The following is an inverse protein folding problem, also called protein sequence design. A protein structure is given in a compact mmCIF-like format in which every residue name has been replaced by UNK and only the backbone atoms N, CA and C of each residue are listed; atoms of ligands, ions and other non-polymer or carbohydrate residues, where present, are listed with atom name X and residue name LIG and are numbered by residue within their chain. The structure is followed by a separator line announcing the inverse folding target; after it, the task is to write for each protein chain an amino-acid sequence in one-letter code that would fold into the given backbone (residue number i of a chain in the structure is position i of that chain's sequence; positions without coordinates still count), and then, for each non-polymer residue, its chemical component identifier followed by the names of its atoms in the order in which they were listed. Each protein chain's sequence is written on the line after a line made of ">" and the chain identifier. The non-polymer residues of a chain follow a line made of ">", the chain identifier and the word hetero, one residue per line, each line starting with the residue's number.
data_IF_421090948453
#
_entry.id   IF_421090948453
#
_cell.length_a   1.000
_cell.length_b   1.000
_cell.length_c   1.000
_cell.angle_alpha   90.00
_cell.angle_beta   90.00
_cell.angle_gamma   90.00
#
_symmetry.space_group_name_H-M   'P 1'
#
loop_
_entity.id
_entity.type
_entity.pdbx_description
1 polymer ?
#
# COMPACT_ATOMS: atom_id res chain seq x y z
N UNK A 1 2.93 -14.00 -12.07
CA UNK A 1 1.88 -13.34 -11.41
C UNK A 1 3.07 -11.65 -10.79
N UNK A 2 3.42 -12.23 -10.01
CA UNK A 2 4.47 -11.26 -9.14
C UNK A 2 5.22 -10.09 -10.02
N UNK A 3 5.68 -10.52 -10.92
CA UNK A 3 6.63 -9.75 -11.98
C UNK A 3 5.47 -9.14 -13.36
N UNK A 4 4.75 -9.88 -13.29
CA UNK A 4 3.72 -8.98 -14.36
C UNK A 4 3.25 -7.58 -13.41
N UNK A 5 2.74 -8.02 -12.57
CA UNK A 5 2.73 -6.60 -11.60
C UNK A 5 3.56 -6.08 -10.79
N UNK A 6 4.75 -5.91 -11.10
CA UNK A 6 6.07 -5.70 -10.91
C UNK A 6 6.37 -4.76 -11.96
N UNK A 7 5.74 -5.38 -13.39
CA UNK A 7 5.73 -4.32 -14.27
C UNK A 7 4.57 -3.63 -14.46
N UNK A 8 3.67 -3.64 -13.96
CA UNK A 8 2.38 -2.55 -13.92
C UNK A 8 2.64 -1.88 -12.95
N UNK A 9 3.30 -1.97 -11.74
CA UNK A 9 3.74 -1.19 -10.41
C UNK A 9 4.83 -0.45 -10.66
N UNK A 10 6.27 -1.02 -11.54
CA UNK A 10 7.26 -0.07 -11.81
C UNK A 10 6.89 0.43 -12.79
N UNK A 11 6.19 0.40 -14.01
CA UNK A 11 5.59 1.33 -14.98
C UNK A 11 4.65 2.02 -14.62
N UNK A 12 3.99 2.08 -14.01
CA UNK A 12 3.23 3.28 -13.61
C UNK A 12 4.30 4.37 -12.39
N UNK A 13 4.71 3.39 -11.21
CA UNK A 13 5.70 4.48 -10.37
C UNK A 13 7.05 4.81 -11.50
N UNK A 14 6.77 4.44 -12.76
CA UNK A 14 8.74 5.09 -13.42
C UNK A 14 8.14 5.79 -14.42
N UNK A 15 6.42 5.67 -14.95
CA UNK A 15 5.88 6.64 -16.01
C UNK A 15 5.97 8.27 -15.67
N UNK A 16 6.29 8.51 -14.03
CA UNK A 16 5.79 9.64 -14.02
C UNK A 16 6.92 10.08 -12.94
N UNK A 17 7.94 9.88 -12.98
CA UNK A 17 9.32 10.54 -12.35
C UNK A 17 9.77 11.30 -13.24
N UNK A 18 9.63 12.60 -12.71
CA UNK A 18 10.43 13.70 -13.16
C UNK A 18 11.71 13.78 -13.34
N UNK A 19 12.36 14.49 -14.39
CA UNK A 19 14.09 13.89 -14.50
C UNK A 19 14.68 13.97 -13.54
N UNK A 20 15.00 13.49 -12.75
CA UNK A 20 16.41 12.91 -11.75
C UNK A 20 17.71 12.46 -11.96
N UNK A 21 18.38 12.97 -13.52
CA UNK A 21 19.22 12.02 -14.39
C UNK A 21 20.03 11.02 -13.90
N UNK A 22 20.53 11.11 -12.29
CA UNK A 22 21.50 11.23 -11.60
C UNK A 22 21.93 10.11 -10.91
N UNK A 23 20.84 9.20 -10.52
CA UNK A 23 21.27 8.02 -9.28
C UNK A 23 20.53 6.87 -9.72
N UNK A 24 19.84 6.29 -10.63
CA UNK A 24 19.08 5.08 -10.99
C UNK A 24 19.04 5.17 -12.70
N UNK A 25 18.95 4.29 -13.16
CA UNK A 25 18.77 3.84 -14.40
C UNK A 25 18.25 3.93 -15.27
N UNK A 26 18.29 4.68 -16.59
CA UNK A 26 17.58 5.14 -17.40
C UNK A 26 16.18 4.56 -17.66
N UNK A 27 14.91 5.05 -17.88
CA UNK A 27 13.53 4.24 -18.42
C UNK A 27 13.41 3.23 -18.76
N UNK A 28 14.47 3.18 -19.94
CA UNK A 28 14.65 2.29 -20.64
C UNK A 28 14.83 0.39 -20.28
N UNK A 29 16.05 0.67 -19.11
CA UNK A 29 16.79 -0.04 -18.66
C UNK A 29 15.56 -0.75 -17.52
N UNK A 30 14.65 -0.16 -16.65
CA UNK A 30 13.56 -0.56 -16.22
C UNK A 30 12.49 -1.08 -17.21
N UNK A 31 12.19 -0.81 -18.50
CA UNK A 31 11.60 -1.14 -19.30
C UNK A 31 11.94 -2.42 -20.02
N UNK A 32 13.30 -2.85 -20.53
CA UNK A 32 14.21 -4.01 -20.90
C UNK A 32 14.42 -4.85 -19.55
N UNK A 33 13.94 -4.96 -18.23
CA UNK A 33 13.73 -5.41 -17.32
C UNK A 33 12.60 -6.41 -16.83
N UNK A 34 11.67 -4.98 -16.83
CA UNK A 34 10.16 -5.83 -16.70
C UNK A 34 9.61 -6.69 -17.35
N UNK A 35 9.62 -6.57 -19.06
CA UNK A 35 8.89 -7.16 -19.93
C UNK A 35 9.40 -8.62 -19.97
N UNK A 36 10.99 -9.19 -19.62
CA UNK A 36 11.24 -10.75 -19.35
C UNK A 36 10.28 -10.88 -18.12
N UNK A 37 10.84 -10.38 -17.18
CA UNK A 37 10.20 -10.75 -16.12
C UNK A 37 9.09 -11.04 -16.36
N UNK A 38 8.05 -10.35 -16.73
CA UNK A 38 6.57 -9.99 -16.86
C UNK A 38 6.10 -11.77 -17.68
N UNK A 39 7.43 -12.04 -19.00
CA UNK A 39 7.04 -12.92 -19.49
C UNK A 39 7.14 -14.56 -18.58
N UNK A 40 8.56 -14.43 -18.09
CA UNK A 40 8.71 -15.52 -16.87
C UNK A 40 7.62 -16.17 -15.86
N UNK A 41 6.45 -14.67 -15.58
CA UNK A 41 5.84 -14.81 -14.30
C UNK A 41 4.77 -15.33 -15.11
N UNK A 42 3.93 -15.21 -16.61
CA UNK A 42 2.88 -15.57 -17.49
C UNK A 42 3.94 -17.28 -17.70
N UNK A 43 4.68 -17.52 -18.08
CA UNK A 43 5.11 -18.55 -18.75
C UNK A 43 5.00 -19.56 -17.21
N UNK A 44 5.44 -19.51 -16.34
CA UNK A 44 5.54 -19.98 -15.06
C UNK A 44 4.19 -20.41 -14.12
N UNK A 45 3.14 -19.46 -14.33
CA UNK A 45 1.58 -19.68 -14.21
C UNK A 45 0.95 -20.66 -15.45
N UNK A 46 1.46 -20.75 -16.69
CA UNK A 46 0.95 -22.03 -17.50
C UNK A 46 1.33 -23.08 -17.37
N UNK A 47 2.75 -23.06 -16.36
CA UNK A 47 3.39 -24.12 -16.07
C UNK A 47 2.17 -25.03 -14.69
N UNK A 48 2.15 -23.90 -14.02
CA UNK A 48 1.80 -24.49 -12.47
C UNK A 48 0.28 -24.36 -12.97
N UNK A 49 -0.95 -24.13 -13.63
CA UNK A 49 -1.85 -24.64 -14.38
C UNK A 49 -1.98 -25.97 -14.95
N UNK A 50 -1.22 -26.01 -15.77
CA UNK A 50 -0.69 -27.33 -16.52
C UNK A 50 -0.53 -28.87 -15.48
N UNK A 51 0.34 -28.41 -14.79
CA UNK A 51 0.83 -28.77 -13.21
C UNK A 51 -0.19 -29.20 -12.75
N UNK A 52 -0.98 -28.07 -11.89
CA UNK A 52 -2.34 -28.38 -11.33
C UNK A 52 -3.25 -29.56 -11.66
N UNK A 53 -3.95 -29.05 -12.90
CA UNK A 53 -4.67 -30.06 -13.87
C UNK A 53 -4.80 -31.43 -14.80
N UNK A 54 -3.66 -31.36 -15.11
CA UNK A 54 -3.90 -31.93 -16.37
C UNK A 54 -2.36 -33.16 -15.80
N UNK A 55 -1.79 -32.92 -14.81
CA UNK A 55 -0.47 -34.36 -14.21
C UNK A 55 -1.02 -34.67 -13.02
N UNK A 56 -1.05 -35.83 -13.47
CA UNK A 56 -1.63 -36.67 -11.99
C UNK A 56 0.19 -37.26 -11.39
N UNK A 57 0.64 -36.38 -11.13
CA UNK A 57 1.87 -36.97 -9.97
C UNK A 57 1.38 -36.47 -8.59
N UNK A 58 2.47 -37.18 -7.71
CA UNK A 58 2.50 -37.02 -6.37
C UNK A 58 2.51 -35.16 -5.68
N UNK A 59 3.01 -34.43 -6.96
CA UNK A 59 2.98 -33.04 -6.45
C UNK A 59 1.84 -32.46 -6.76
N UNK A 60 0.90 -32.97 -7.43
CA UNK A 60 -0.28 -32.11 -7.87
C UNK A 60 -1.32 -31.30 -7.26
N UNK A 61 -1.77 -31.61 -5.41
CA UNK A 61 -1.81 -31.16 -4.74
C UNK A 61 -1.15 -29.91 -4.28
N UNK A 62 0.38 -30.10 -4.37
CA UNK A 62 1.00 -28.83 -4.24
C UNK A 62 0.81 -28.04 -5.21
N UNK A 63 0.72 -28.31 -6.26
CA UNK A 63 0.61 -27.65 -7.43
C UNK A 63 -0.73 -26.34 -7.29
N UNK A 64 -1.68 -27.63 -6.78
CA UNK A 64 -3.09 -26.52 -6.75
C UNK A 64 -3.06 -25.85 -5.61
N UNK A 65 -2.02 -26.16 -4.22
CA UNK A 65 -2.21 -25.17 -3.53
C UNK A 65 -1.57 -23.70 -3.89
N UNK A 66 -0.57 -24.18 -4.71
CA UNK A 66 0.22 -22.94 -5.23
C UNK A 66 -0.58 -21.91 -6.08
N UNK A 67 -1.51 -22.68 -7.04
CA UNK A 67 -1.70 -21.96 -8.23
C UNK A 67 -3.13 -21.52 -7.35
N UNK A 68 -3.77 -22.13 -6.32
CA UNK A 68 -4.92 -21.39 -5.14
C UNK A 68 -4.51 -20.06 -4.62
N UNK A 69 -3.07 -20.20 -3.72
CA UNK A 69 -2.18 -19.06 -3.67
C UNK A 69 -1.69 -17.80 -4.60
N UNK A 70 -1.86 -18.15 -5.72
CA UNK A 70 -1.09 -17.08 -6.99
C UNK A 70 -2.33 -16.17 -7.10
N UNK A 71 -3.71 -17.38 -7.37
CA UNK A 71 -4.99 -16.39 -7.73
C UNK A 71 -5.97 -15.31 -6.38
N UNK A 72 -5.78 -16.03 -5.24
CA UNK A 72 -5.87 -15.21 -3.93
C UNK A 72 -4.82 -14.00 -4.03
N UNK A 73 -3.53 -13.60 -4.07
CA UNK A 73 -2.62 -12.95 -3.72
C UNK A 73 -3.25 -11.77 -5.22
N UNK A 74 -3.59 -12.14 -6.50
CA UNK A 74 -3.92 -11.64 -7.41
C UNK A 74 -5.52 -10.82 -7.04
N UNK A 75 -6.34 -11.64 -6.81
CA UNK A 75 -7.57 -11.22 -6.78
C UNK A 75 -7.45 -10.07 -5.75
N UNK A 76 -6.66 -10.26 -4.41
CA UNK A 76 -6.34 -9.54 -3.00
C UNK A 76 -6.16 -7.93 -3.59
N UNK A 77 -4.53 -7.72 -4.93
CA UNK A 77 -4.38 -6.76 -5.46
C UNK A 77 -5.11 -6.26 -6.08
N UNK A 78 -6.40 -6.78 -7.10
CA UNK A 78 -7.31 -6.15 -7.85
C UNK A 78 -8.46 -5.21 -6.78
N UNK A 79 -8.65 -5.69 -5.32
CA UNK A 79 -9.51 -5.54 -4.71
C UNK A 79 -9.33 -4.47 -3.54
N UNK A 80 -7.54 -3.88 -3.35
CA UNK A 80 -7.19 -3.09 -2.63
C UNK A 80 -7.66 -1.65 -2.95
N UNK A 81 -7.44 -1.15 -4.14
CA UNK A 81 -7.91 0.12 -4.56
C UNK A 81 -8.94 0.62 -4.45
N UNK A 82 -10.12 -0.69 -5.40
CA UNK A 82 -11.82 -0.19 -5.39
C UNK A 82 -12.02 -0.22 -3.69
N UNK A 83 -11.69 -0.81 -2.92
CA UNK A 83 -11.65 -1.00 -1.41
C UNK A 83 -11.36 0.42 -0.90
N UNK A 84 -10.31 0.99 -0.97
CA UNK A 84 -9.73 2.49 -0.60
C UNK A 84 -10.77 3.43 -1.01
N UNK A 85 -11.19 3.65 -2.42
CA UNK A 85 -11.52 4.75 -3.05
C UNK A 85 -13.36 4.31 -2.47
N UNK A 86 -13.85 3.14 -2.15
CA UNK A 86 -15.15 2.99 -1.08
C UNK A 86 -14.80 3.60 -0.27
N UNK A 87 -13.87 3.61 0.55
CA UNK A 87 -13.45 4.28 2.03
C UNK A 87 -13.70 5.81 1.74
N UNK A 88 -13.16 6.07 0.55
CA UNK A 88 -12.73 7.89 -0.09
C UNK A 88 -14.44 8.61 -0.30
N UNK A 89 -15.28 7.53 -0.86
CA UNK A 89 -16.28 7.88 -1.24
C UNK A 89 -17.53 8.08 -0.32
N UNK A 90 -17.08 7.06 0.73
CA UNK A 90 -18.31 7.12 1.69
C UNK A 90 -17.84 8.11 2.85
N UNK A 91 -16.95 8.60 2.76
CA UNK A 91 -16.62 9.56 3.94
C UNK A 91 -15.65 10.97 3.39
N UNK A 92 -16.44 11.69 3.29
CA UNK A 92 -16.32 12.93 2.30
C UNK A 92 -16.02 13.83 4.00
N UNK A 93 -16.43 13.61 5.36
CA UNK A 93 -15.85 14.22 6.48
C UNK A 93 -14.68 13.33 6.91
N UNK A 94 -13.53 14.17 7.45
CA UNK A 94 -12.49 13.16 8.27
C UNK A 94 -12.23 13.56 9.32
N UNK A 95 -11.98 12.65 9.89
CA UNK A 95 -11.26 13.31 11.62
C UNK A 95 -9.18 13.89 11.66
N UNK A 96 -8.99 14.29 10.50
CA UNK A 96 -7.72 15.02 10.45
C UNK A 96 -7.28 15.97 11.31
N UNK A 97 -8.34 16.82 11.33
CA UNK A 97 -8.03 17.93 12.46
C UNK A 97 -8.01 17.28 13.95
N UNK A 98 -8.84 15.93 14.23
CA UNK A 98 -9.22 15.20 15.75
C UNK A 98 -7.69 14.78 15.79
N UNK A 99 -7.08 14.05 14.61
CA UNK A 99 -5.67 13.03 14.87
C UNK A 99 -4.25 13.91 14.84
N UNK A 100 -4.86 15.30 14.38
CA UNK A 100 -3.89 16.33 14.47
C UNK A 100 -4.06 17.01 15.96
N UNK A 101 -4.90 17.64 16.71
CA UNK A 101 -5.86 17.58 17.85
C UNK A 101 -4.66 16.88 18.96
N UNK A 102 -4.97 15.56 18.68
CA UNK A 102 -4.44 14.50 19.58
C UNK A 102 -3.30 14.38 19.47
N UNK A 103 -2.56 14.38 18.32
CA UNK A 103 -0.72 14.61 18.14
C UNK A 103 -0.32 15.41 19.03
N UNK A 104 -0.86 16.99 18.95
CA UNK A 104 -0.28 18.04 19.40
C UNK A 104 -0.50 17.83 20.87
N UNK A 105 -1.57 17.10 21.49
CA UNK A 105 -2.09 16.91 23.11
C UNK A 105 -0.91 16.23 23.30
N UNK A 106 -0.05 15.39 23.17
CA UNK A 106 0.53 14.59 23.32
C UNK A 106 2.51 15.23 23.10
N UNK A 107 2.22 16.72 23.01
CA UNK A 107 3.23 17.31 23.00
C UNK A 107 3.90 17.30 21.89
N UNK A 108 3.84 16.56 20.76
CA UNK A 108 4.14 16.00 19.51
C UNK A 108 3.70 16.82 17.91
N UNK A 109 4.36 16.86 16.93
CA UNK A 109 3.57 16.59 15.59
C UNK A 109 4.37 15.90 14.67
N UNK A 110 3.68 14.43 14.93
CA UNK A 110 4.04 14.00 14.25
C UNK A 110 4.27 13.60 12.68
N UNK A 111 3.36 13.99 12.15
CA UNK A 111 3.23 14.60 11.12
C UNK A 111 3.79 15.33 10.06
N UNK A 112 3.85 16.34 11.11
CA UNK A 112 4.94 17.33 10.38
C UNK A 112 6.53 16.62 10.29
N UNK A 113 6.73 16.17 11.94
CA UNK A 113 7.96 15.98 11.89
C UNK A 113 8.94 14.86 10.78
N UNK A 114 7.64 14.42 10.72
CA UNK A 114 8.03 12.98 9.28
C UNK A 114 8.34 13.41 7.77
N UNK A 115 7.11 14.04 7.60
CA UNK A 115 7.03 14.62 6.37
C UNK A 115 8.61 15.64 6.10
N UNK A 116 9.00 16.55 7.61
CA UNK A 116 10.20 17.53 7.12
C UNK A 116 11.17 16.21 7.29
N UNK A 117 11.48 14.88 8.29
CA UNK A 117 12.41 13.89 7.67
C UNK A 117 11.97 13.54 6.43
N UNK A 118 11.51 13.26 5.78
CA UNK A 118 10.99 13.05 4.47
C UNK A 118 11.68 13.41 3.11
N UNK A 119 11.73 15.07 3.37
CA UNK A 119 12.34 15.85 2.51
C UNK A 119 13.50 15.91 2.81
N UNK A 120 14.14 15.97 3.98
CA UNK A 120 15.61 15.75 4.33
C UNK A 120 16.09 14.41 3.78
N UNK A 121 15.24 13.53 4.02
CA UNK A 121 16.27 12.18 2.90
C UNK A 121 14.93 11.80 1.88
N UNK A 122 14.85 12.48 1.06
CA UNK A 122 14.60 11.79 -0.18
C UNK A 122 14.27 10.20 -0.50
N UNK A 123 15.48 9.61 -0.16
CA UNK A 123 15.57 8.08 -0.47
C UNK A 123 14.70 7.33 0.53
N UNK A 124 14.52 7.74 1.99
CA UNK A 124 13.69 7.40 2.72
C UNK A 124 12.51 7.08 2.55
N UNK A 125 11.93 8.21 1.88
CA UNK A 125 10.32 8.58 1.44
C UNK A 125 10.37 7.50 -0.19
N UNK A 126 11.03 7.22 -0.79
CA UNK A 126 11.24 6.15 -1.92
C UNK A 126 11.29 5.02 -1.16
N UNK A 127 11.87 4.59 -0.35
CA UNK A 127 12.05 3.11 0.28
C UNK A 127 10.80 2.51 1.26
N UNK A 128 10.40 3.83 1.76
CA UNK A 128 8.94 4.14 1.95
C UNK A 128 7.82 3.47 1.17
N UNK A 129 7.65 4.03 -0.02
CA UNK A 129 6.45 4.40 -0.75
C UNK A 129 7.02 2.45 -1.87
N UNK A 130 8.02 1.95 -1.81
CA UNK A 130 8.16 0.94 -2.18
C UNK A 130 7.91 -0.21 -1.65
N UNK A 131 8.15 0.15 0.21
CA UNK A 131 7.76 -1.02 0.93
C UNK A 131 6.04 -1.62 0.56
N UNK A 132 5.34 -0.51 0.24
CA UNK A 132 3.82 -0.81 -0.55
C UNK A 132 3.84 -1.78 -1.29
N UNK A 133 4.45 -1.93 -2.25
CA UNK A 133 4.71 -2.75 -3.38
C UNK A 133 5.86 -4.13 -3.18
N UNK A 134 6.34 -3.89 -2.40
CA UNK A 134 7.30 -4.89 -2.32
C UNK A 134 6.80 -6.43 -1.47
N UNK A 135 5.80 -5.92 -0.19
CA UNK A 135 5.55 -6.71 0.52
C UNK A 135 4.62 -7.86 -0.25
N UNK A 136 3.78 -7.06 -0.80
CA UNK A 136 3.16 -8.41 -1.56
C UNK A 136 3.75 -9.40 -1.87
N UNK A 137 4.58 -9.12 -3.04
CA UNK A 137 5.62 -9.84 -3.19
C UNK A 137 6.43 -10.78 -2.28
N UNK A 138 6.79 -9.94 -1.10
CA UNK A 138 7.67 -10.88 -0.08
C UNK A 138 6.42 -11.65 0.35
N UNK A 139 5.11 -11.79 0.59
CA UNK A 139 4.28 -12.60 1.14
C UNK A 139 4.17 -14.24 -0.30
N UNK A 140 4.44 -13.36 -1.21
CA UNK A 140 4.35 -14.24 -2.56
C UNK A 140 5.01 -15.65 -2.22
N UNK A 141 6.70 -15.05 -1.93
CA UNK A 141 7.63 -15.78 -1.99
C UNK A 141 7.75 -16.39 -0.90
N UNK A 142 6.97 -15.93 0.37
CA UNK A 142 7.08 -16.80 1.55
C UNK A 142 5.86 -17.89 2.13
N UNK A 143 4.78 -17.30 1.20
CA UNK A 143 3.50 -18.96 0.89
C UNK A 143 3.88 -19.65 -0.41
N UNK A 144 4.90 -19.38 -1.90
CA UNK A 144 5.57 -20.94 -1.92
C UNK A 144 6.82 -21.35 -1.37
N UNK A 145 7.67 -20.87 -0.45
CA UNK A 145 8.56 -21.52 0.54
C UNK A 145 7.62 -22.45 1.25
N UNK A 146 6.73 -21.19 1.68
CA UNK A 146 5.87 -22.23 2.36
C UNK A 146 5.15 -24.05 2.00
N UNK A 147 4.68 -23.82 1.18
CA UNK A 147 4.30 -24.71 0.29
C UNK A 147 4.92 -25.90 -0.02
N UNK A 148 6.40 -25.78 -0.63
CA UNK A 148 7.16 -26.47 -0.46
C UNK A 148 8.01 -27.35 0.83
N UNK A 149 7.66 -27.03 1.94
CA UNK A 149 7.86 -27.87 3.25
C UNK A 149 7.18 -29.02 3.19
N UNK A 150 7.98 -30.09 3.50
CA UNK A 150 7.20 -31.47 3.58
C UNK A 150 6.45 -31.94 5.11
N UNK A 151 6.36 -31.01 6.07
CA UNK A 151 5.87 -31.05 7.13
C UNK A 151 5.05 -29.58 8.44
N UNK A 152 3.91 -29.56 8.17
CA UNK A 152 3.80 -28.10 8.30
C UNK A 152 2.32 -28.13 9.27
N UNK A 153 2.33 -27.71 10.32
CA UNK A 153 1.03 -27.48 10.78
C UNK A 153 0.46 -26.48 10.04
N UNK A 154 -0.76 -26.30 9.75
CA UNK A 154 -1.75 -25.40 8.66
C UNK A 154 -1.45 -24.08 9.32
N UNK A 155 -0.26 -23.48 9.17
CA UNK A 155 -0.69 -21.47 9.27
C UNK A 155 -1.49 -21.35 8.08
N UNK A 156 -2.90 -20.99 8.60
CA UNK A 156 -3.88 -20.58 7.14
C UNK A 156 -3.17 -18.80 6.57
N UNK A 157 -1.76 -19.19 6.34
CA UNK A 157 -1.36 -17.41 6.02
C UNK A 157 -1.95 -16.22 5.33
N UNK A 158 -3.21 -17.48 3.98
CA UNK A 158 -3.64 -16.92 3.51
C UNK A 158 -5.24 -16.47 4.05
N UNK A 159 -5.49 -17.24 5.00
CA UNK A 159 -6.80 -16.67 5.82
C UNK A 159 -6.58 -15.77 6.98
N UNK A 160 -5.35 -15.86 7.34
CA UNK A 160 -4.77 -14.74 8.47
C UNK A 160 -4.87 -13.34 6.86
N UNK A 161 -3.82 -13.43 6.21
CA UNK A 161 -3.89 -12.05 5.01
C UNK A 161 -5.64 -12.13 5.18
N UNK A 162 -6.18 -12.55 4.94
CA UNK A 162 -7.46 -12.25 4.16
C UNK A 162 -8.52 -11.70 5.06
N UNK A 163 -8.16 -12.31 6.89
CA UNK A 163 -8.79 -12.21 7.55
C UNK A 163 -8.31 -10.28 8.25
N UNK A 164 -6.94 -10.03 8.12
CA UNK A 164 -6.48 -8.83 8.56
C UNK A 164 -7.23 -8.21 7.00
N UNK A 165 -7.07 -8.49 6.13
CA UNK A 165 -7.68 -7.26 5.27
C UNK A 165 -9.32 -7.27 5.36
N UNK A 166 -9.94 -8.00 5.68
CA UNK A 166 -11.46 -7.71 6.21
C UNK A 166 -11.48 -6.55 7.46
N UNK A 167 -10.74 -6.89 8.47
CA UNK A 167 -10.28 -6.06 9.40
C UNK A 167 -9.60 -4.85 9.37
N UNK A 168 -9.16 -4.63 8.56
CA UNK A 168 -8.68 -3.60 7.67
C UNK A 168 -9.67 -2.95 6.64
N UNK A 169 -10.29 -2.88 6.08
CA UNK A 169 -11.50 -2.50 5.76
C UNK A 169 -12.83 -2.00 6.43
N UNK A 170 -12.46 -2.96 7.65
CA UNK A 170 -13.47 -2.09 8.47
C UNK A 170 -13.19 -1.23 9.44
N UNK A 171 -11.78 -1.18 10.07
CA UNK A 171 -11.21 -0.17 10.95
C UNK A 171 -11.29 1.17 9.90
N UNK A 172 -10.62 0.77 8.72
CA UNK A 172 -10.94 2.42 7.59
C UNK A 172 -12.18 3.25 7.37
N UNK A 173 -12.97 2.38 7.70
CA UNK A 173 -14.35 3.04 8.41
C UNK A 173 -14.73 3.83 9.33
N UNK A 174 -13.96 3.16 10.55
CA UNK A 174 -14.31 3.54 12.06
C UNK A 174 -13.46 5.31 12.27
N UNK A 175 -12.33 4.80 11.71
CA UNK A 175 -11.47 6.49 11.52
C UNK A 175 -10.88 6.93 10.10
N UNK A 176 -11.78 7.54 9.51
CA UNK A 176 -11.18 8.02 7.99
C UNK A 176 -10.65 9.03 8.57
N UNK A 177 -9.39 9.41 7.89
CA UNK A 177 -8.22 10.53 8.36
C UNK A 177 -7.24 10.27 6.76
N UNK A 178 -7.13 11.05 6.24
CA UNK A 178 -5.87 11.32 5.17
C UNK A 178 -4.98 12.12 5.51
N UNK A 179 -4.84 12.68 6.51
CA UNK A 179 -3.95 13.49 7.14
C UNK A 179 -3.49 14.59 6.91
N UNK A 180 -2.85 15.70 8.03
CA UNK A 180 -2.99 17.39 7.43
C UNK A 180 -2.21 17.44 6.52
N UNK A 181 -1.31 16.77 5.88
CA UNK A 181 -1.68 17.48 4.33
C UNK A 181 -2.73 17.76 3.16
N UNK A 182 -3.42 17.39 3.90
CA UNK A 182 -4.49 17.34 3.29
C UNK A 182 -6.14 18.37 3.97
N UNK A 183 -5.55 18.64 5.16
CA UNK A 183 -6.51 19.76 6.18
C UNK A 183 -5.66 21.42 5.78
N UNK A 184 -4.59 21.07 6.41
CA UNK A 184 -3.73 22.30 6.07
C UNK A 184 -3.60 22.59 4.75
N UNK A 185 -3.46 21.55 3.53
CA UNK A 185 -3.00 21.84 2.61
C UNK A 185 -1.80 22.67 2.48
N UNK A 186 -1.32 23.75 1.37
CA UNK A 186 -0.05 24.61 1.70
C UNK A 186 0.58 25.04 2.77
N UNK A 187 0.08 24.69 4.13
CA UNK A 187 0.79 24.97 5.17
C UNK A 187 1.40 23.85 5.67
N UNK A 188 0.93 22.71 5.01
CA UNK A 188 1.19 21.55 5.50
C UNK A 188 3.01 21.10 4.49
N UNK A 189 4.20 20.95 5.69
CA UNK A 189 4.58 21.25 6.55
C UNK A 189 4.55 21.92 7.65
N UNK A 190 4.92 22.91 7.40
CA UNK A 190 5.79 23.40 8.27
C UNK A 190 4.90 24.77 8.93
N UNK A 191 3.56 25.13 8.60
CA UNK A 191 2.86 26.25 8.69
C UNK A 191 1.13 26.09 9.51
N UNK A 192 1.22 24.61 10.01
CA UNK A 192 -0.23 24.41 10.50
C UNK A 192 -0.37 24.97 11.82
N UNK A 193 -1.60 25.82 12.40
CA UNK A 193 -2.21 25.68 13.03
C UNK A 193 -1.35 24.83 14.56
N UNK A 194 -1.24 26.25 15.77
CA UNK A 194 -0.92 25.36 17.15
C UNK A 194 -2.29 25.12 17.54
N UNK A 195 -2.29 24.31 18.81
CA UNK A 195 -3.10 23.47 19.65
C UNK A 195 -3.93 25.13 20.08
N UNK A 196 -3.80 25.59 20.31
CA UNK A 196 -4.12 27.32 20.74
C UNK A 196 -4.98 27.85 20.07
N UNK A 197 -4.64 27.98 18.59
CA UNK A 197 -5.05 28.97 17.64
C UNK A 197 -6.26 27.76 17.21
N UNK A 198 -6.04 26.45 16.88
CA UNK A 198 -6.91 25.81 16.56
C UNK A 198 -8.13 25.50 17.85
N UNK A 199 -8.22 25.88 18.83
CA UNK A 199 -9.22 25.88 20.11
C UNK A 199 -9.67 27.61 19.91
N UNK A 200 -9.13 28.31 19.65
CA UNK A 200 -9.61 29.77 19.78
C UNK A 200 -10.41 29.79 18.31
N UNK A 201 -10.07 29.40 17.17
CA UNK A 201 -10.79 28.89 16.49
C UNK A 201 -12.05 28.44 15.88
N UNK A 202 -12.41 27.84 17.51
CA UNK A 202 -13.61 27.16 17.55
C UNK A 202 -13.62 25.43 16.01
N UNK A 203 -12.31 25.56 15.74
CA UNK A 203 -12.64 24.25 15.01
C UNK A 203 -13.45 23.24 15.62
N UNK A 204 -14.38 22.51 15.25
CA UNK A 204 -14.86 21.44 15.26
C UNK A 204 -13.70 20.12 14.65
N UNK A 205 -13.39 19.02 15.27
CA UNK A 205 -12.41 18.13 15.31
C UNK A 205 -12.24 17.48 13.79
N UNK A 206 -13.39 17.82 12.65
CA UNK A 206 -13.65 17.22 11.67
C UNK A 206 -13.15 18.42 10.26
N UNK A 207 -12.49 17.98 9.26
CA UNK A 207 -12.16 18.28 7.83
C UNK A 207 -13.27 17.88 6.97
N UNK A 208 -13.41 18.50 6.34
CA UNK A 208 -14.56 18.40 4.89
C UNK A 208 -13.38 18.13 4.12
N UNK A 209 -13.50 17.23 3.20
CA UNK A 209 -12.52 16.96 2.04
C UNK A 209 -13.14 17.42 0.91
N UNK A 210 -12.44 18.91 0.09
CA UNK A 210 -12.92 19.57 -0.95
C UNK A 210 -13.09 18.73 -2.20
N UNK A 211 -14.16 18.50 -2.95
CA UNK A 211 -14.47 17.63 -3.89
C UNK A 211 -14.21 18.23 -5.41
N UNK A 212 -13.46 19.37 -5.38
CA UNK A 212 -13.26 20.47 -6.49
C UNK A 212 -11.65 20.63 -6.68
N UNK A 213 -11.10 20.31 -5.26
CA UNK A 213 -9.08 20.17 -5.39
C UNK A 213 -9.00 19.32 -5.62
N UNK A 214 -7.68 19.13 -6.97
CA UNK A 214 -6.81 18.21 -7.12
C UNK A 214 -5.32 18.43 -6.53
N UNK A 215 -4.41 17.79 -5.86
CA UNK A 215 -3.23 17.83 -5.44
C UNK A 215 -2.52 16.98 -6.46
N UNK A 216 -0.95 17.63 -6.24
CA UNK A 216 0.19 17.06 -7.03
C UNK A 216 0.78 16.13 -5.88
N UNK A 217 0.44 14.74 -6.01
CA UNK A 217 1.05 13.30 -5.39
C UNK A 217 2.73 13.95 -5.26
N UNK A 218 3.23 13.23 -4.30
CA UNK A 218 4.76 12.69 -4.18
C UNK A 218 5.28 12.36 -5.53
N UNK A 219 4.50 11.68 -6.35
CA UNK A 219 4.84 10.89 -7.43
C UNK A 219 4.59 11.77 -8.95
N UNK A 220 4.13 13.36 -8.63
CA UNK A 220 4.22 14.17 -9.53
C UNK A 220 2.23 14.12 -10.01
N UNK A 221 1.51 13.30 -9.67
CA UNK A 221 0.08 13.48 -9.99
C UNK A 221 -0.71 14.08 -10.19
N UNK A 222 -1.34 14.66 -10.66
CA UNK A 222 -2.37 15.84 -10.73
C UNK A 222 -3.11 14.81 -9.97
N UNK A 223 -3.98 14.41 -8.36
CA UNK A 223 -5.02 13.67 -7.85
C UNK A 223 -6.09 14.32 -7.54
N UNK A 224 -7.33 14.21 -7.97
CA UNK A 224 -8.29 14.78 -7.38
C UNK A 224 -8.44 14.26 -5.90
N UNK A 225 -8.36 15.02 -4.68
CA UNK A 225 -8.37 15.00 -2.74
C UNK A 225 -9.27 13.88 -2.78
N UNK A 226 -10.81 14.29 -3.25
CA UNK A 226 -11.96 12.82 -3.27
C UNK A 226 -11.84 11.49 -3.32
N UNK A 227 -10.40 11.00 -3.94
CA UNK A 227 -9.98 9.85 -4.59
C UNK A 227 -9.11 9.13 -3.63
N UNK A 228 -8.36 10.39 -2.12
CA UNK A 228 -7.69 10.23 -1.56
C UNK A 228 -8.03 8.91 -0.30
N UNK A 229 -7.42 8.18 -0.55
CA UNK A 229 -8.01 7.13 1.13
C UNK A 229 -8.01 7.60 2.46
N UNK A 230 -8.91 6.83 3.00
CA UNK A 230 -9.38 7.37 4.21
C UNK A 230 -8.90 6.12 5.19
N UNK A 231 -7.65 6.16 5.90
CA UNK A 231 -7.14 5.05 6.79
C UNK A 231 -6.16 5.16 7.80
N UNK A 232 -7.01 6.03 8.96
CA UNK A 232 -6.58 6.47 9.81
C UNK A 232 -5.99 5.62 11.31
N UNK A 233 -5.70 4.33 10.62
CA UNK A 233 -5.51 3.37 11.55
C UNK A 233 -4.05 2.61 11.01
N UNK A 234 -3.27 1.74 11.94
CA UNK A 234 -1.74 1.11 11.40
C UNK A 234 -1.96 0.79 9.98
N UNK A 235 -1.11 0.94 8.87
CA UNK A 235 -1.27 0.45 8.18
C UNK A 235 -1.45 -1.34 7.49
N UNK A 236 -2.18 -1.78 7.18
CA UNK A 236 -2.33 -3.18 6.53
C UNK A 236 -0.90 -3.80 6.00
N UNK A 237 -0.01 -3.13 5.80
CA UNK A 237 1.50 -3.32 5.20
C UNK A 237 2.25 -3.54 6.50
N UNK A 238 1.69 -2.85 7.77
CA UNK A 238 2.14 -3.62 9.02
C UNK A 238 2.09 -4.42 9.49
N UNK A 239 0.33 -5.40 9.54
CA UNK A 239 -0.17 -6.14 9.83
C UNK A 239 0.55 -7.31 8.52
N UNK A 240 0.68 -7.16 7.77
CA UNK A 240 1.36 -8.42 6.92
C UNK A 240 2.87 -8.75 7.51
N UNK A 241 3.26 -7.43 7.23
CA UNK A 241 5.02 -7.56 7.49
C UNK A 241 5.18 -8.41 8.75
N UNK A 242 4.38 -7.82 9.88
CA UNK A 242 3.93 -8.83 10.99
C UNK A 242 4.02 -9.88 10.78
N UNK A 243 2.88 -10.33 10.57
CA UNK A 243 2.48 -11.77 10.05
C UNK A 243 3.67 -13.07 9.00
N UNK A 244 3.89 -12.08 8.33
CA UNK A 244 4.88 -12.66 7.33
C UNK A 244 6.22 -12.99 8.48
N UNK A 245 6.46 -12.13 9.24
CA UNK A 245 7.59 -12.72 10.39
C UNK A 245 7.48 -13.52 11.41
N UNK A 246 6.19 -13.62 12.42
CA UNK A 246 5.98 -14.63 13.06
C UNK A 246 5.80 -15.96 12.02
N UNK A 247 5.74 -15.75 10.59
CA UNK A 247 5.57 -17.01 10.27
C UNK A 247 6.95 -17.69 9.08
N UNK A 248 8.05 -17.12 9.20
CA UNK A 248 9.38 -16.92 8.79
C UNK A 248 10.47 -17.67 9.57
#
# INVERSE_FOLDING_TARGET
>A
LSFALLFTILYTANSNVSETKAFFLHKSFWYHLTIPLTGLGIASLFIIIYRSFFLLDEQTNKNKELFIGTVCIYLISLIVQPALQLTAALHPITFDLSAYKFDLSLGMDFSSQLAILFTMFPLLEKLSSYSYVILLHGMSILYGLYVAKPNKAPSNTLTLIFISMLCGIIIYHLVPVTGPHYAFLNMFPTNMLSLKDLEAAGMSGFSVVPTDLSIVTPEGDLTPIHLIARNGFPSLHFGWALIMWLIS
#
